data_IF_680663086812
#
_entry.id   IF_680663086812
#
_cell.length_a   1.000
_cell.length_b   1.000
_cell.length_c   1.000
_cell.angle_alpha   90.00
_cell.angle_beta   90.00
_cell.angle_gamma   90.00
#
_symmetry.space_group_name_H-M   'P 1'
#
loop_
_entity.id
_entity.type
_entity.pdbx_description
1 polymer ?
#
# COMPACT_ATOMS: atom_id res chain seq x y z
N UNK A 1 -44.45 -15.23 45.49
CA UNK A 1 -45.93 -15.48 45.12
C UNK A 1 -45.70 -16.50 43.73
N UNK A 2 -45.52 -17.48 43.58
CA UNK A 2 -45.05 -18.86 43.52
C UNK A 2 -44.52 -19.46 42.59
N UNK A 3 -43.86 -20.54 42.56
CA UNK A 3 -42.78 -20.98 41.64
C UNK A 3 -43.65 -21.96 41.43
N UNK A 4 -43.38 -22.86 40.00
CA UNK A 4 -43.64 -23.69 39.55
C UNK A 4 -44.12 -24.04 37.87
N UNK A 5 -42.92 -24.31 37.00
CA UNK A 5 -43.12 -25.04 35.92
C UNK A 5 -41.59 -25.72 35.65
N UNK A 6 -41.03 -25.58 36.70
CA UNK A 6 -39.59 -27.22 36.09
C UNK A 6 -40.19 -28.10 36.18
N UNK A 7 -39.79 -28.97 34.94
CA UNK A 7 -39.95 -30.41 34.87
C UNK A 7 -41.18 -30.44 33.74
N UNK A 8 -40.74 -30.50 32.53
CA UNK A 8 -41.36 -31.48 31.56
C UNK A 8 -40.58 -31.35 30.32
N UNK A 9 -38.97 -31.43 30.28
CA UNK A 9 -38.72 -31.77 29.07
C UNK A 9 -37.47 -32.60 29.34
N UNK A 10 -37.83 -34.01 29.27
CA UNK A 10 -36.13 -35.00 29.65
C UNK A 10 -36.86 -36.25 29.64
N UNK A 11 -37.78 -36.21 28.46
CA UNK A 11 -38.03 -38.10 27.90
C UNK A 11 -38.53 -38.07 26.43
N UNK A 12 -37.72 -37.89 26.02
CA UNK A 12 -37.95 -38.14 24.45
C UNK A 12 -36.30 -38.57 23.78
N UNK A 13 -35.83 -39.19 24.04
CA UNK A 13 -34.33 -39.40 23.59
C UNK A 13 -33.91 -40.55 24.21
N UNK A 14 -34.83 -41.46 24.09
CA UNK A 14 -34.12 -43.04 23.38
C UNK A 14 -35.43 -43.96 22.93
N UNK A 15 -35.37 -44.37 21.95
CA UNK A 15 -35.85 -45.72 20.83
C UNK A 15 -35.60 -45.04 19.17
N UNK A 16 -34.35 -45.73 19.27
CA UNK A 16 -34.47 -45.97 17.69
C UNK A 16 -32.71 -46.64 17.26
N UNK A 17 -32.48 -47.68 17.81
CA UNK A 17 -31.31 -48.42 17.72
C UNK A 17 -32.04 -49.89 17.38
N UNK A 18 -31.50 -50.53 17.00
CA UNK A 18 -31.82 -52.11 16.17
C UNK A 18 -32.92 -51.94 14.85
N UNK A 19 -32.22 -52.72 14.14
CA UNK A 19 -32.55 -53.43 12.85
C UNK A 19 -31.81 -52.90 11.85
N UNK A 20 -30.78 -53.61 11.02
CA UNK A 20 -30.78 -54.05 9.82
C UNK A 20 -29.07 -54.59 9.58
N UNK A 21 -29.18 -56.03 10.12
CA UNK A 21 -28.21 -57.05 10.14
C UNK A 21 -28.75 -57.85 8.98
N UNK A 22 -28.28 -58.65 7.87
CA UNK A 22 -28.22 -59.64 6.74
C UNK A 22 -28.71 -58.88 5.42
N UNK A 23 -28.13 -59.07 4.26
CA UNK A 23 -28.19 -59.81 3.49
C UNK A 23 -26.80 -59.93 2.56
N UNK A 24 -25.87 -60.79 2.54
CA UNK A 24 -24.74 -61.22 2.06
C UNK A 24 -25.37 -61.41 0.36
N UNK A 25 -24.62 -61.09 -0.58
CA UNK A 25 -25.25 -61.74 -2.01
C UNK A 25 -24.48 -61.15 -3.05
N UNK A 26 -23.27 -61.64 -3.50
CA UNK A 26 -22.07 -61.91 -5.09
C UNK A 26 -21.91 -60.42 -5.92
N UNK A 27 -21.08 -60.34 -6.32
CA UNK A 27 -20.38 -60.06 -7.42
C UNK A 27 -20.45 -58.60 -8.64
N UNK A 28 -19.21 -58.17 -8.87
CA UNK A 28 -19.01 -57.83 -9.63
C UNK A 28 -19.22 -56.24 -10.27
N UNK A 29 -18.21 -55.80 -10.76
CA UNK A 29 -17.87 -54.43 -11.34
C UNK A 29 -17.36 -53.11 -11.00
N UNK A 30 -15.67 -52.48 -11.07
CA UNK A 30 -15.35 -51.64 -10.72
C UNK A 30 -16.48 -50.69 -11.26
N UNK A 31 -15.90 -49.77 -10.71
CA UNK A 31 -16.59 -48.14 -10.47
C UNK A 31 -15.58 -47.65 -9.41
N UNK A 32 -14.45 -47.14 -9.94
CA UNK A 32 -13.40 -46.25 -9.08
C UNK A 32 -14.04 -44.74 -8.92
N UNK A 33 -14.74 -44.81 -7.82
CA UNK A 33 -15.45 -43.17 -7.48
C UNK A 33 -14.14 -42.14 -6.73
N UNK A 34 -13.04 -41.94 -8.20
CA UNK A 34 -12.32 -41.18 -7.26
C UNK A 34 -12.95 -40.25 -6.79
N UNK A 35 -13.31 -39.94 -5.12
CA UNK A 35 -13.99 -38.94 -4.63
C UNK A 35 -12.72 -37.70 -4.51
N UNK A 36 -12.48 -37.39 -5.94
CA UNK A 36 -12.49 -35.70 -6.19
C UNK A 36 -12.47 -34.90 -4.93
N UNK A 37 -12.47 -34.94 -3.66
CA UNK A 37 -11.92 -33.71 -2.44
C UNK A 37 -11.95 -32.82 -3.57
N UNK A 38 -12.79 -32.05 -4.23
CA UNK A 38 -12.67 -30.41 -3.94
C UNK A 38 -11.38 -29.49 -2.55
N UNK A 39 -10.30 -30.04 -3.05
CA UNK A 39 -9.31 -29.26 -1.71
C UNK A 39 -9.68 -27.77 -1.98
N UNK A 40 -10.93 -27.23 -1.74
CA UNK A 40 -10.83 -25.65 -2.14
C UNK A 40 -10.58 -25.41 -0.86
N UNK A 41 -8.52 -24.40 -1.24
CA UNK A 41 -8.00 -23.77 -0.52
C UNK A 41 -8.93 -23.06 0.87
N UNK A 42 -8.24 -23.11 2.18
CA UNK A 42 -9.32 -22.17 3.24
C UNK A 42 -9.08 -20.61 2.92
N UNK A 43 -10.29 -20.10 3.26
CA UNK A 43 -10.75 -18.60 3.04
C UNK A 43 -9.50 -18.25 3.83
N UNK A 44 -8.38 -17.19 3.20
CA UNK A 44 -7.39 -16.20 3.83
C UNK A 44 -7.71 -14.67 3.29
N UNK A 45 -7.95 -13.92 4.59
CA UNK A 45 -8.00 -12.40 4.48
C UNK A 45 -6.45 -11.78 4.44
N UNK A 46 -5.89 -11.27 3.69
CA UNK A 46 -4.74 -10.26 3.75
C UNK A 46 -4.95 -9.23 3.82
N UNK A 47 -4.30 -8.40 5.14
CA UNK A 47 -4.17 -6.72 5.03
C UNK A 47 -2.91 -6.31 4.51
N UNK A 48 -2.83 -5.35 4.01
CA UNK A 48 -2.20 -4.50 2.83
C UNK A 48 -2.24 -3.52 3.38
N UNK A 49 -0.84 -2.72 3.94
CA UNK A 49 -0.69 -1.31 4.00
C UNK A 49 -0.13 -0.87 2.62
N UNK A 50 -0.39 0.01 1.94
CA UNK A 50 0.43 0.54 1.06
C UNK A 50 0.36 2.38 0.90
N UNK A 51 1.55 2.84 -0.12
CA UNK A 51 1.55 3.76 0.04
C UNK A 51 0.28 4.58 -0.75
N UNK A 52 -0.33 6.17 -0.60
CA UNK A 52 -1.54 5.78 -0.93
C UNK A 52 -1.91 6.24 -2.33
N UNK A 53 -0.35 6.44 -3.24
CA UNK A 53 0.03 6.99 -4.49
C UNK A 53 -0.26 5.35 -5.16
N UNK A 54 -0.45 4.25 -4.71
CA UNK A 54 -0.65 3.17 -5.09
C UNK A 54 -2.10 3.05 -5.15
N UNK A 55 -2.93 3.51 -4.59
CA UNK A 55 -4.92 3.39 -4.48
C UNK A 55 -5.54 2.67 -5.64
N UNK A 56 -5.06 3.29 -7.13
CA UNK A 56 -5.96 2.73 -8.03
C UNK A 56 -5.23 1.80 -8.62
N UNK A 57 -3.62 1.64 -8.61
CA UNK A 57 -3.26 0.62 -9.39
C UNK A 57 -3.08 -0.75 -8.59
N UNK A 58 -3.31 -0.73 -7.02
CA UNK A 58 -3.60 -2.05 -6.25
C UNK A 58 -4.88 -2.49 -6.32
N UNK A 59 -5.47 -1.61 -6.34
CA UNK A 59 -7.59 -1.95 -6.87
C UNK A 59 -7.26 -2.78 -8.09
N UNK A 60 -6.86 -2.16 -8.72
CA UNK A 60 -6.99 -2.82 -10.07
C UNK A 60 -6.54 -4.25 -10.03
N UNK A 61 -5.01 -4.64 -9.34
CA UNK A 61 -4.36 -5.54 -9.06
C UNK A 61 -5.14 -6.50 -8.42
N UNK A 62 -5.91 -6.01 -7.22
CA UNK A 62 -6.69 -7.02 -6.49
C UNK A 62 -7.61 -7.68 -7.57
N UNK A 63 -8.65 -7.14 -8.31
CA UNK A 63 -9.56 -8.00 -8.90
C UNK A 63 -8.93 -8.54 -9.92
N UNK A 64 -7.65 -8.60 -10.45
CA UNK A 64 -6.46 -9.76 -11.10
C UNK A 64 -6.32 -10.80 -10.20
N UNK A 65 -5.85 -10.91 -9.39
CA UNK A 65 -5.42 -11.45 -8.36
C UNK A 65 -6.51 -12.65 -7.55
N UNK A 66 -8.05 -11.89 -7.51
CA UNK A 66 -8.64 -12.81 -7.60
C UNK A 66 -8.92 -14.28 -8.83
N UNK A 67 -8.87 -13.82 -9.48
CA UNK A 67 -8.81 -15.27 -10.62
C UNK A 67 -7.29 -16.03 -10.36
N UNK A 68 -6.44 -15.83 -9.67
CA UNK A 68 -5.55 -16.76 -9.58
C UNK A 68 -5.39 -16.87 -8.04
N UNK A 69 -5.75 -16.24 -7.15
CA UNK A 69 -6.16 -17.21 -5.72
C UNK A 69 -7.58 -16.33 -5.08
N UNK A 70 -8.53 -17.14 -5.60
CA UNK A 70 -10.23 -17.25 -5.38
C UNK A 70 -10.15 -17.48 -3.77
N UNK A 71 -10.01 -17.69 -3.20
CA UNK A 71 -9.69 -18.46 -1.52
C UNK A 71 -8.89 -16.83 -0.72
N UNK A 72 -8.14 -15.62 -1.70
CA UNK A 72 -7.86 -14.76 -1.04
C UNK A 72 -8.95 -13.27 -1.08
N UNK A 73 -8.63 -13.14 0.12
CA UNK A 73 -9.29 -11.87 -0.04
C UNK A 73 -8.47 -10.47 0.63
N UNK A 74 -8.05 -9.18 -0.27
CA UNK A 74 -7.33 -8.25 0.24
C UNK A 74 -8.05 -7.15 0.10
N UNK A 75 -7.70 -6.69 1.88
CA UNK A 75 -8.41 -5.44 2.69
C UNK A 75 -7.26 -4.70 2.58
N UNK A 76 -7.22 -3.31 1.95
CA UNK A 76 -6.29 -2.22 1.92
C UNK A 76 -6.25 -1.33 2.69
N UNK A 77 -5.36 -1.05 3.22
CA UNK A 77 -5.42 0.60 4.03
C UNK A 77 -4.29 1.42 3.53
N UNK A 78 -4.45 2.45 2.44
CA UNK A 78 -4.43 3.82 2.03
C UNK A 78 -4.11 4.88 2.67
N UNK A 79 -3.08 5.33 2.70
CA UNK A 79 -1.92 6.56 3.65
C UNK A 79 -0.94 6.97 3.23
N UNK A 80 -0.39 7.83 3.98
CA UNK A 80 1.22 8.40 3.60
C UNK A 80 2.17 6.95 4.67
N UNK A 81 3.26 6.13 4.00
CA UNK A 81 3.90 5.75 4.33
C UNK A 81 4.25 6.05 5.88
N UNK A 82 4.56 7.19 6.50
CA UNK A 82 4.98 7.43 7.82
C UNK A 82 3.94 7.37 8.90
N UNK A 83 2.33 7.68 8.40
CA UNK A 83 0.96 7.22 8.74
C UNK A 83 1.11 5.51 9.19
N UNK A 84 1.39 4.77 8.20
CA UNK A 84 0.84 3.29 8.19
C UNK A 84 1.92 3.17 9.14
N UNK A 85 3.21 3.29 9.30
CA UNK A 85 4.59 2.86 9.50
C UNK A 85 4.13 2.83 11.14
N UNK A 86 3.33 4.21 11.52
CA UNK A 86 2.89 4.36 13.11
C UNK A 86 2.10 3.32 13.70
N UNK A 87 1.00 2.98 12.60
CA UNK A 87 -0.02 2.40 12.81
C UNK A 87 0.38 0.82 13.44
N UNK A 88 1.40 0.48 12.06
CA UNK A 88 2.35 -0.62 12.61
C UNK A 88 3.09 -0.80 13.65
N UNK A 89 3.37 0.33 13.97
CA UNK A 89 4.43 -0.03 15.29
C UNK A 89 3.63 0.10 16.28
N UNK A 90 2.32 0.93 16.35
CA UNK A 90 1.01 0.75 17.55
C UNK A 90 0.63 -0.57 17.71
N UNK A 91 0.52 -1.63 17.10
CA UNK A 91 0.29 -3.02 16.46
C UNK A 91 -0.54 -3.48 15.80
N UNK A 92 -0.87 -2.42 14.94
CA UNK A 92 -1.84 -2.34 14.15
C UNK A 92 -1.72 -3.92 13.21
N UNK A 93 -2.68 -4.32 12.62
CA UNK A 93 -2.42 -6.09 11.59
C UNK A 93 -1.94 -5.44 10.62
N UNK A 94 -1.65 -5.66 10.05
CA UNK A 94 -0.54 -5.90 8.78
C UNK A 94 0.30 -6.89 8.22
N UNK A 95 -0.28 -7.76 7.12
CA UNK A 95 0.11 -8.35 6.67
C UNK A 95 1.70 -8.37 5.65
N UNK A 96 1.29 -7.53 4.45
CA UNK A 96 2.13 -7.27 3.89
C UNK A 96 2.62 -5.06 3.89
N UNK A 97 3.52 -4.73 3.65
CA UNK A 97 3.44 -3.40 3.46
C UNK A 97 3.92 -3.16 2.40
N UNK A 98 3.89 -1.98 2.07
CA UNK A 98 4.45 -0.90 0.65
C UNK A 98 5.07 0.43 0.71
N UNK A 99 5.90 0.27 0.54
CA UNK A 99 6.29 1.90 1.14
C UNK A 99 6.63 2.87 -0.08
N UNK A 100 6.43 4.19 0.22
CA UNK A 100 6.96 5.58 -0.94
C UNK A 100 7.94 5.55 -0.66
N UNK A 101 9.00 5.50 0.27
CA UNK A 101 10.57 5.25 0.43
C UNK A 101 11.19 4.18 1.16
N UNK A 102 12.25 4.40 1.10
CA UNK A 102 12.86 3.49 1.54
C UNK A 102 13.17 3.66 3.55
N UNK A 103 13.10 4.96 3.77
CA UNK A 103 12.70 5.49 4.97
C UNK A 103 12.01 4.49 6.02
N UNK A 104 10.71 4.40 6.12
CA UNK A 104 9.92 3.65 6.55
C UNK A 104 9.90 1.97 6.56
N UNK A 105 10.23 1.96 5.68
CA UNK A 105 10.74 0.47 5.66
C UNK A 105 11.69 -0.15 6.58
N UNK A 106 12.64 0.70 6.48
CA UNK A 106 14.01 0.68 7.13
C UNK A 106 13.85 0.56 8.70
N UNK A 107 12.93 1.29 8.63
CA UNK A 107 12.88 1.57 10.38
C UNK A 107 11.79 0.28 10.95
N UNK A 108 11.50 -0.62 10.22
CA UNK A 108 10.81 -1.90 10.71
C UNK A 108 11.74 -3.16 10.50
N UNK A 109 12.87 -2.57 9.37
CA UNK A 109 13.83 -3.65 9.47
C UNK A 109 14.88 -4.40 10.76
N UNK A 110 14.72 -5.64 11.02
CA UNK A 110 15.56 -6.38 12.17
C UNK A 110 17.02 -6.47 11.83
N UNK A 111 17.45 -6.38 10.71
CA UNK A 111 18.48 -6.54 10.07
C UNK A 111 19.22 -4.54 10.25
N UNK A 112 18.74 -3.99 10.39
CA UNK A 112 19.10 -2.58 10.76
C UNK A 112 18.98 -2.21 12.13
N UNK A 113 18.80 -3.03 13.05
CA UNK A 113 18.88 -2.90 14.49
C UNK A 113 20.22 -2.77 15.11
N UNK A 114 20.48 -1.38 15.84
CA UNK A 114 22.00 -0.71 15.81
C UNK A 114 22.38 0.17 14.97
N UNK A 115 21.67 0.30 13.44
CA UNK A 115 21.59 1.76 12.66
C UNK A 115 20.62 2.38 13.44
N UNK A 116 20.71 3.32 14.23
CA UNK A 116 19.80 4.67 14.82
C UNK A 116 19.55 5.72 13.63
N UNK A 117 20.26 6.09 12.49
CA UNK A 117 19.29 6.44 11.70
C UNK A 117 18.57 5.98 10.88
N UNK A 118 18.71 4.73 10.42
CA UNK A 118 17.40 3.89 9.74
C UNK A 118 16.57 3.29 10.16
N UNK A 119 16.78 2.87 11.71
CA UNK A 119 15.59 2.09 12.89
C UNK A 119 16.25 2.64 13.93
N UNK A 120 15.78 4.23 14.46
CA UNK A 120 15.83 4.10 15.55
C UNK A 120 15.16 3.57 16.67
N UNK A 121 14.02 3.18 16.74
CA UNK A 121 13.31 2.32 17.37
C UNK A 121 13.35 0.77 18.21
N UNK A 122 14.44 0.51 17.29
CA UNK A 122 15.12 -1.48 17.16
C UNK A 122 13.78 -1.79 16.52
N UNK A 123 12.72 -1.64 15.77
CA UNK A 123 11.70 -2.80 15.39
C UNK A 123 12.29 -3.42 14.96
N UNK A 124 11.78 -4.85 14.68
CA UNK A 124 11.70 -6.20 13.88
C UNK A 124 10.30 -7.21 13.62
N UNK A 125 9.78 -6.13 12.57
CA UNK A 125 8.24 -6.53 12.21
C UNK A 125 8.57 -6.84 10.61
N UNK A 126 9.26 -6.66 10.06
CA UNK A 126 8.95 -7.71 8.46
C UNK A 126 9.53 -8.85 8.42
N UNK A 127 9.70 -9.79 7.82
CA UNK A 127 10.45 -10.77 7.55
C UNK A 127 11.38 -10.23 6.21
N UNK A 128 12.44 -9.93 6.77
CA UNK A 128 14.13 -9.72 6.12
C UNK A 128 14.48 -9.92 4.87
N UNK A 129 14.15 -11.38 4.58
CA UNK A 129 14.15 -12.16 3.44
C UNK A 129 13.05 -12.12 2.69
N UNK A 130 11.91 -11.51 2.41
CA UNK A 130 11.11 -10.96 1.62
C UNK A 130 10.84 -9.25 1.14
N UNK A 131 11.85 -8.76 1.48
CA UNK A 131 12.36 -7.14 1.34
C UNK A 131 12.50 -7.64 0.16
N UNK A 132 11.99 -6.86 -0.84
CA UNK A 132 12.05 -6.44 -2.62
C UNK A 132 11.77 -4.66 -2.48
N UNK A 133 12.86 -4.55 -3.26
CA UNK A 133 12.38 -2.81 -4.21
C UNK A 133 11.73 -2.62 -5.16
N UNK A 134 10.40 -3.03 -5.01
CA UNK A 134 9.15 -3.47 -6.18
C UNK A 134 9.44 -2.43 -6.97
N UNK A 135 9.10 -1.29 -7.00
CA UNK A 135 9.09 -0.28 -8.48
C UNK A 135 9.94 0.84 -7.96
N UNK A 136 10.13 1.60 -9.18
CA UNK A 136 10.61 3.08 -8.87
C UNK A 136 9.64 4.11 -9.23
N UNK A 137 9.29 5.01 -8.56
CA UNK A 137 8.41 6.36 -9.45
C UNK A 137 9.48 7.67 -9.60
N UNK A 138 8.46 8.66 -9.78
CA UNK A 138 9.37 9.83 -9.88
C UNK A 138 8.67 11.07 -9.11
N UNK A 139 9.58 12.16 -8.88
CA UNK A 139 8.81 13.18 -8.25
C UNK A 139 8.77 14.52 -9.60
N UNK A 140 7.62 14.86 -9.13
CA UNK A 140 6.82 15.76 -10.49
C UNK A 140 6.49 17.20 -9.71
N UNK A 141 6.90 18.21 -10.64
CA UNK A 141 6.08 19.34 -10.27
C UNK A 141 4.41 19.62 -11.22
N UNK A 142 3.29 19.27 -10.83
CA UNK A 142 2.38 19.44 -11.39
C UNK A 142 1.53 20.73 -11.19
N UNK A 143 0.55 21.02 -12.32
CA UNK A 143 0.02 22.73 -12.10
C UNK A 143 -1.36 22.13 -12.01
N UNK A 144 -2.25 23.08 -12.22
CA UNK A 144 -3.63 23.34 -12.35
C UNK A 144 -4.20 23.19 -13.65
N UNK A 145 -4.90 23.17 -14.28
CA UNK A 145 -5.83 23.00 -15.89
C UNK A 145 -5.62 24.36 -16.36
N UNK A 146 -4.83 24.33 -17.49
CA UNK A 146 -4.16 26.08 -18.03
C UNK A 146 -3.23 26.65 -17.25
N UNK A 147 -2.34 25.96 -16.55
CA UNK A 147 -1.30 26.43 -15.65
C UNK A 147 -1.63 27.88 -15.39
N UNK A 148 -2.48 28.68 -14.63
CA UNK A 148 -2.67 30.30 -14.60
C UNK A 148 -1.15 31.12 -13.97
N UNK A 149 -0.60 30.05 -13.36
CA UNK A 149 1.18 31.41 -13.07
C UNK A 149 2.22 30.57 -14.69
N UNK A 150 1.96 29.90 -14.99
CA UNK A 150 3.02 29.85 -16.39
C UNK A 150 4.25 29.10 -15.83
N UNK A 151 3.92 28.36 -14.73
CA UNK A 151 5.01 27.43 -14.41
C UNK A 151 5.73 26.25 -14.74
N UNK A 152 7.37 26.57 -15.09
CA UNK A 152 7.43 25.49 -16.19
C UNK A 152 8.72 24.86 -16.01
N UNK A 153 9.52 24.55 -14.54
CA UNK A 153 10.10 24.04 -14.17
C UNK A 153 10.34 24.38 -12.68
N UNK A 154 11.21 23.88 -11.76
CA UNK A 154 11.81 23.88 -10.72
C UNK A 154 13.11 24.89 -10.45
N UNK A 155 13.13 25.38 -11.66
CA UNK A 155 14.45 26.41 -11.43
C UNK A 155 13.55 27.62 -11.15
N UNK A 156 12.88 27.86 -11.75
CA UNK A 156 11.23 29.08 -12.12
C UNK A 156 10.61 29.12 -10.50
N UNK A 157 10.23 27.46 -10.22
CA UNK A 157 9.59 27.46 -8.76
C UNK A 157 9.96 28.04 -7.72
N UNK A 158 11.96 28.05 -7.85
CA UNK A 158 12.42 28.26 -6.53
C UNK A 158 12.74 29.78 -6.73
N UNK A 159 12.45 30.15 -7.81
CA UNK A 159 12.58 31.78 -7.71
C UNK A 159 11.39 32.23 -6.98
N UNK A 160 9.99 31.73 -7.57
CA UNK A 160 8.87 32.27 -7.18
C UNK A 160 8.83 32.25 -6.16
N UNK A 161 8.92 30.86 -4.87
CA UNK A 161 9.33 30.90 -3.55
C UNK A 161 9.95 31.92 -2.94
N UNK A 162 10.93 32.14 -3.88
CA UNK A 162 11.74 33.51 -3.16
C UNK A 162 11.19 34.81 -3.48
N UNK A 163 10.17 34.89 -3.91
CA UNK A 163 9.65 36.54 -4.01
C UNK A 163 8.60 35.70 -3.30
N UNK A 164 7.66 35.00 -2.85
CA UNK A 164 6.66 35.01 -2.57
C UNK A 164 5.29 35.32 -2.83
N UNK A 165 5.55 34.69 -4.24
CA UNK A 165 4.81 34.80 -5.63
C UNK A 165 3.54 33.56 -6.09
N UNK A 166 4.18 32.23 -5.20
CA UNK A 166 3.52 30.99 -5.57
C UNK A 166 3.13 30.29 -4.38
N UNK A 167 2.06 29.91 -4.43
CA UNK A 167 1.45 28.90 -3.59
C UNK A 167 1.43 27.01 -3.82
N UNK A 168 2.42 26.65 -3.03
CA UNK A 168 2.71 25.27 -3.46
C UNK A 168 2.18 24.51 -2.36
N UNK A 169 1.70 23.50 -3.23
CA UNK A 169 0.73 22.35 -2.19
C UNK A 169 2.33 20.92 -2.00
N UNK A 170 2.16 20.73 -1.41
CA UNK A 170 3.73 19.68 -0.52
C UNK A 170 3.05 18.96 0.23
N UNK A 171 3.72 17.54 0.65
CA UNK A 171 3.39 16.74 1.91
C UNK A 171 4.16 17.26 2.86
N UNK A 172 3.47 17.10 3.89
CA UNK A 172 4.04 17.26 5.20
C UNK A 172 5.63 16.40 5.31
N UNK A 173 6.53 16.30 6.80
CA UNK A 173 7.43 15.79 6.89
C UNK A 173 7.61 14.05 7.26
N UNK A 174 6.53 13.60 7.16
CA UNK A 174 5.93 12.58 7.49
C UNK A 174 5.27 11.74 6.20
N UNK A 175 5.21 12.44 5.42
CA UNK A 175 4.69 12.06 3.68
C UNK A 175 6.20 11.89 2.93
N UNK A 176 6.26 10.67 2.57
CA UNK A 176 7.58 10.35 1.47
C UNK A 176 7.81 11.38 0.35
N UNK A 177 6.82 12.12 -0.25
CA UNK A 177 6.44 13.07 -1.21
C UNK A 177 7.45 14.54 -0.46
N UNK A 178 7.06 14.68 0.82
CA UNK A 178 7.26 15.81 1.26
C UNK A 178 8.89 15.86 1.35
N UNK A 179 9.32 14.22 1.91
CA UNK A 179 10.39 14.16 2.22
C UNK A 179 11.32 14.20 1.28
N UNK A 180 11.12 14.22 0.37
CA UNK A 180 11.66 14.43 -1.13
C UNK A 180 11.72 15.71 -1.38
N UNK A 181 10.65 16.28 -1.18
CA UNK A 181 10.37 17.85 -1.59
C UNK A 181 11.52 18.61 -0.84
N UNK A 182 11.65 17.95 0.87
CA UNK A 182 12.67 18.62 1.71
C UNK A 182 14.06 18.95 1.01
N UNK A 183 14.37 17.69 0.21
CA UNK A 183 15.62 17.54 -0.33
C UNK A 183 15.73 18.51 -1.92
N UNK A 184 15.14 18.78 -2.77
CA UNK A 184 14.48 19.29 -3.71
C UNK A 184 15.12 21.47 -3.09
N UNK A 185 14.02 21.12 -2.14
CA UNK A 185 14.42 22.51 -1.40
C UNK A 185 15.80 22.79 -0.87
N UNK A 186 16.67 21.60 -0.53
CA UNK A 186 17.96 21.70 0.11
C UNK A 186 18.89 22.19 -0.76
N UNK A 187 18.72 20.99 -2.07
CA UNK A 187 19.10 21.63 -3.79
C UNK A 187 19.43 22.60 -4.16
N UNK A 188 18.03 23.05 -4.10
CA UNK A 188 18.20 24.86 -4.25
C UNK A 188 18.36 25.96 -3.38
N UNK A 189 18.90 25.92 -2.27
CA UNK A 189 19.00 26.22 -1.13
C UNK A 189 18.02 27.07 -0.64
N UNK A 190 16.74 26.69 -0.89
CA UNK A 190 15.62 27.08 -0.15
C UNK A 190 15.12 26.65 1.20
N UNK A 191 15.07 27.57 2.29
CA UNK A 191 14.33 27.72 3.43
C UNK A 191 12.79 27.27 3.78
N UNK A 192 12.72 26.69 4.18
CA UNK A 192 11.08 25.82 4.09
C UNK A 192 10.52 27.14 5.41
N UNK A 193 11.21 27.19 6.34
CA UNK A 193 10.58 28.24 7.21
C UNK A 193 10.84 29.50 7.11
N UNK A 194 11.39 29.87 6.22
CA UNK A 194 11.39 31.59 5.41
C UNK A 194 10.02 31.60 4.21
N UNK A 195 9.09 30.40 4.34
CA UNK A 195 8.49 29.92 2.81
C UNK A 195 7.31 29.91 3.12
N UNK A 196 6.50 29.83 4.63
CA UNK A 196 5.17 28.98 5.07
C UNK A 196 4.35 29.95 4.49
N UNK A 197 4.56 31.12 4.25
CA UNK A 197 2.89 31.49 3.40
C UNK A 197 2.95 31.08 1.99
N UNK A 198 4.21 30.54 1.56
CA UNK A 198 4.05 30.18 -0.29
C UNK A 198 3.89 28.62 -0.24
N UNK A 199 3.53 27.93 1.51
CA UNK A 199 3.12 26.71 1.62
C UNK A 199 2.13 26.17 2.12
N UNK A 200 1.46 24.96 0.96
CA UNK A 200 0.46 24.07 1.86
C UNK A 200 0.56 22.65 1.97
N UNK A 201 -0.12 22.20 3.04
CA UNK A 201 0.25 20.52 3.30
C UNK A 201 -0.81 19.64 2.92
N UNK A 202 -0.02 18.84 2.63
CA UNK A 202 -1.17 17.85 2.37
C UNK A 202 -0.78 16.18 3.76
N UNK A 203 -1.71 15.55 4.27
CA UNK A 203 -1.39 14.84 5.01
C UNK A 203 -1.15 12.91 4.26
N UNK A 204 -0.87 13.22 3.66
CA UNK A 204 -1.06 12.11 2.36
C UNK A 204 -0.33 12.83 0.87
N UNK A 205 0.13 12.10 -0.09
CA UNK A 205 -0.11 12.36 -1.64
C UNK A 205 -1.34 12.96 -2.40
N UNK A 206 -1.94 12.06 -2.15
CA UNK A 206 -3.32 12.38 -2.48
C UNK A 206 -4.35 13.78 -2.05
N UNK A 207 -3.95 14.27 -0.86
CA UNK A 207 -4.42 15.26 -0.58
C UNK A 207 -3.60 16.85 -1.23
N UNK A 208 -2.36 16.21 -1.17
CA UNK A 208 -1.42 17.08 -2.27
C UNK A 208 -2.60 17.23 -3.52
N UNK A 209 -2.29 16.48 -4.23
CA UNK A 209 -2.71 16.23 -5.51
C UNK A 209 -4.30 16.73 -6.09
N UNK A 210 -5.32 16.51 -4.69
CA UNK A 210 -6.68 17.27 -4.72
C UNK A 210 -6.02 18.65 -4.97
N UNK A 211 -5.11 19.01 -4.06
CA UNK A 211 -5.08 20.84 -4.23
C UNK A 211 -4.71 21.39 -5.29
N UNK A 212 -3.87 20.21 -5.97
CA UNK A 212 -3.82 21.20 -7.01
C UNK A 212 -4.47 21.14 -8.37
N UNK A 213 -5.37 19.71 -8.00
CA UNK A 213 -6.79 19.52 -8.87
C UNK A 213 -7.77 20.51 -9.01
N UNK A 214 -8.08 20.87 -7.49
CA UNK A 214 -9.04 21.75 -7.37
C UNK A 214 -8.58 23.49 -7.54
N UNK A 215 -7.19 23.55 -8.22
CA UNK A 215 -6.49 24.98 -8.21
C UNK A 215 -6.89 25.91 -6.78
N UNK A 216 -6.64 25.27 -5.33
CA UNK A 216 -6.58 25.73 -4.27
C UNK A 216 -5.02 25.93 -4.34
N UNK A 217 -3.72 25.29 -4.77
CA UNK A 217 -2.70 25.72 -4.66
C UNK A 217 -2.33 25.65 -6.33
N UNK A 218 -1.38 26.55 -6.78
CA UNK A 218 -0.71 27.50 -7.75
C UNK A 218 0.08 26.10 -8.64
N UNK A 219 0.47 25.41 -7.47
CA UNK A 219 1.71 24.10 -8.71
C UNK A 219 1.48 23.19 -7.09
N UNK A 220 2.38 21.91 -7.29
CA UNK A 220 2.39 20.50 -6.12
C UNK A 220 3.29 20.23 -6.77
N UNK A 221 4.36 19.79 -5.64
CA UNK A 221 5.45 18.45 -6.05
C UNK A 221 4.73 17.09 -5.32
N UNK A 222 4.11 16.28 -6.38
CA UNK A 222 3.62 14.75 -6.21
C UNK A 222 4.14 13.99 -7.24
N UNK A 223 3.71 12.72 -7.33
CA UNK A 223 4.45 11.79 -7.88
C UNK A 223 3.67 11.68 -9.41
N UNK A 224 4.49 10.83 -10.08
CA UNK A 224 4.18 11.12 -11.82
C UNK A 224 2.84 10.19 -11.60
N UNK A 225 2.75 9.36 -10.99
CA UNK A 225 1.48 8.40 -10.80
C UNK A 225 0.40 8.97 -10.51
N UNK A 226 0.31 9.98 -9.73
CA UNK A 226 -0.56 11.02 -9.06
C UNK A 226 -1.25 11.39 -10.06
N UNK A 227 -0.48 12.25 -10.79
CA UNK A 227 -0.40 13.63 -11.88
C UNK A 227 -1.21 12.66 -12.77
N UNK A 228 -0.91 11.86 -13.52
CA UNK A 228 -1.52 10.85 -14.23
C UNK A 228 -2.70 10.39 -13.55
N UNK A 229 -3.56 9.62 -12.58
CA UNK A 229 -4.13 9.25 -12.11
C UNK A 229 -5.23 10.28 -12.00
N UNK A 230 -5.16 12.13 -11.60
CA UNK A 230 -5.98 12.84 -11.69
C UNK A 230 -5.75 13.71 -12.75
N UNK A 231 -4.72 13.39 -13.96
CA UNK A 231 -5.23 13.79 -15.44
C UNK A 231 -4.50 15.80 -15.33
N UNK A 232 -3.15 15.43 -14.48
CA UNK A 232 -2.54 16.63 -14.43
C UNK A 232 -1.95 16.92 -15.09
N UNK A 233 -1.47 18.58 -15.32
CA UNK A 233 0.05 18.88 -16.14
C UNK A 233 1.45 18.51 -15.71
N UNK A 234 2.07 17.97 -15.97
CA UNK A 234 3.60 17.76 -15.54
C UNK A 234 4.29 18.92 -16.42
N UNK A 235 4.99 19.79 -15.30
CA UNK A 235 5.70 20.99 -16.55
C UNK A 235 7.16 20.36 -16.29
N UNK A 236 7.48 19.58 -14.68
CA UNK A 236 9.19 19.34 -14.54
C UNK A 236 9.18 17.75 -14.14
N UNK A 237 10.10 16.93 -13.89
CA UNK A 237 10.31 16.28 -13.46
C UNK A 237 11.89 16.39 -12.51
N UNK A 238 11.91 16.14 -10.94
CA UNK A 238 12.75 15.90 -10.11
C UNK A 238 14.13 15.15 -10.55
N UNK A 239 15.39 15.50 -10.59
CA UNK A 239 16.25 14.58 -11.34
C UNK A 239 17.17 13.84 -10.06
N UNK A 240 17.50 13.11 -9.98
CA UNK A 240 18.12 11.91 -8.92
C UNK A 240 19.10 12.71 -8.28
N UNK A 241 19.75 13.61 -9.01
CA UNK A 241 20.47 14.80 -8.26
C UNK A 241 19.97 16.03 -6.82
N UNK A 242 18.42 15.50 -7.60
CA UNK A 242 17.47 16.44 -6.63
C UNK A 242 17.33 16.20 -5.61
N UNK A 243 16.55 14.83 -5.43
CA UNK A 243 15.51 14.13 -4.46
C UNK A 243 16.54 12.78 -4.11
N UNK A 244 17.55 12.27 -5.35
CA UNK A 244 17.95 10.61 -5.47
C UNK A 244 16.41 10.00 -6.13
N UNK A 245 16.62 8.50 -5.90
CA UNK A 245 15.61 7.82 -6.68
C UNK A 245 14.76 7.44 -5.60
N UNK A 246 13.58 7.51 -6.20
CA UNK A 246 12.23 7.23 -5.47
C UNK A 246 11.70 5.75 -5.79
N UNK A 247 12.57 5.00 -4.80
CA UNK A 247 11.79 3.35 -4.40
C UNK A 247 11.14 2.92 -3.53
N UNK A 248 10.09 2.16 -3.89
CA UNK A 248 9.02 1.50 -3.15
C UNK A 248 9.03 0.10 -2.87
N UNK A 249 9.91 0.39 -2.06
CA UNK A 249 10.16 -1.37 -1.61
C UNK A 249 8.47 -1.80 -0.58
N UNK A 250 8.90 -2.97 -0.85
CA UNK A 250 7.53 -4.00 -0.10
C UNK A 250 8.30 -4.59 0.78
N UNK A 251 7.95 -5.65 1.38
CA UNK A 251 7.91 -6.68 2.39
C UNK A 251 6.42 -7.47 3.02
N UNK A 252 6.99 -8.64 3.52
CA UNK A 252 5.77 -9.40 4.55
C UNK A 252 6.14 -8.62 5.71
N UNK A 253 5.09 -8.77 6.62
CA UNK A 253 5.19 -8.62 7.66
C UNK A 253 5.16 -10.06 8.57
N UNK A 254 6.10 -10.02 9.70
CA UNK A 254 6.49 -11.47 10.81
C UNK A 254 4.31 -11.22 11.13
N UNK A 255 4.08 -12.87 10.74
CA UNK A 255 2.61 -12.96 10.99
C UNK A 255 2.47 -14.55 11.32
N UNK A 256 1.15 -15.11 10.72
CA UNK A 256 0.54 -16.06 11.06
C UNK A 256 0.11 -16.31 9.31
N UNK A 257 -0.23 -15.47 8.11
CA UNK A 257 -0.06 -15.44 7.01
C UNK A 257 0.87 -15.17 6.13
N UNK A 258 2.23 -15.44 6.60
CA UNK A 258 3.04 -14.99 5.74
C UNK A 258 3.03 -15.53 4.61
N UNK A 259 3.07 -17.13 4.60
CA UNK A 259 3.10 -17.76 3.01
C UNK A 259 1.99 -16.95 2.10
N UNK A 260 1.01 -16.46 2.57
CA UNK A 260 -0.36 -15.61 0.98
C UNK A 260 0.54 -14.65 1.37
N UNK A 261 0.62 -13.63 2.11
CA UNK A 261 1.48 -12.75 2.01
C UNK A 261 2.56 -12.03 0.97
N UNK A 262 3.66 -13.83 1.21
CA UNK A 262 4.86 -13.75 -0.18
C UNK A 262 4.09 -14.37 -1.56
N UNK A 263 3.18 -14.95 -1.59
CA UNK A 263 3.07 -15.11 -2.86
C UNK A 263 1.76 -14.07 -3.06
N UNK A 264 0.85 -13.39 -2.96
CA UNK A 264 0.39 -12.20 -3.09
C UNK A 264 1.80 -10.84 -3.62
N UNK A 265 2.97 -10.85 -3.15
CA UNK A 265 4.05 -10.13 -3.32
C UNK A 265 4.67 -10.61 -4.68
N UNK A 266 4.58 -11.31 -4.55
CA UNK A 266 5.57 -12.72 -5.83
C UNK A 266 4.62 -12.15 -6.83
N UNK A 267 3.21 -12.62 -6.90
CA UNK A 267 2.07 -11.78 -7.77
C UNK A 267 2.73 -10.32 -8.44
N UNK A 268 3.28 -9.22 -7.26
CA UNK A 268 2.87 -7.69 -7.99
C UNK A 268 4.26 -7.82 -8.80
N UNK A 269 5.31 -8.54 -8.91
CA UNK A 269 6.54 -8.54 -9.31
C UNK A 269 6.27 -9.42 -10.63
N UNK A 270 4.97 -9.99 -11.03
CA UNK A 270 4.61 -10.67 -12.40
C UNK A 270 4.78 -9.68 -13.71
N UNK A 271 4.60 -10.00 -14.73
CA UNK A 271 4.15 -8.96 -15.90
C UNK A 271 3.35 -8.38 -15.79
N UNK A 272 2.18 -9.64 -15.64
CA UNK A 272 0.75 -8.84 -15.39
C UNK A 272 0.36 -8.11 -14.98
N UNK A 273 1.05 -7.54 -13.35
CA UNK A 273 1.04 -6.61 -12.41
C UNK A 273 1.80 -5.85 -12.68
N UNK A 274 2.66 -5.67 -13.17
CA UNK A 274 3.84 -4.13 -13.81
C UNK A 274 3.32 -4.00 -14.81
N UNK A 275 2.20 -4.49 -15.79
CA UNK A 275 1.73 -3.86 -16.86
C UNK A 275 0.75 -2.40 -16.33
N UNK A 276 0.03 -2.87 -15.10
CA UNK A 276 -0.89 -2.50 -14.47
C UNK A 276 0.08 -0.77 -13.79
N UNK A 277 0.99 -1.22 -13.24
CA UNK A 277 1.95 -0.39 -12.59
C UNK A 277 2.70 0.48 -13.49
N UNK A 278 3.27 -0.05 -14.75
CA UNK A 278 3.95 0.88 -15.53
C UNK A 278 3.08 2.15 -16.62
N UNK A 279 1.69 1.40 -16.56
CA UNK A 279 0.37 2.25 -17.48
C UNK A 279 0.28 3.81 -16.52
N UNK A 280 0.27 3.63 -15.37
CA UNK A 280 0.69 5.02 -14.93
C UNK A 280 2.01 5.75 -14.49
N UNK A 281 3.20 5.23 -14.55
CA UNK A 281 4.15 5.81 -14.72
C UNK A 281 5.35 5.08 -13.91
N UNK A 282 4.78 3.89 -12.93
CA UNK A 282 5.97 3.51 -12.49
C UNK A 282 6.78 2.62 -13.16
N UNK A 283 8.31 2.64 -12.92
CA UNK A 283 9.06 1.56 -13.51
C UNK A 283 9.67 0.51 -12.39
N UNK A 284 9.50 -0.83 -13.31
CA UNK A 284 10.34 -1.83 -11.99
C UNK A 284 11.82 -1.70 -11.66
N UNK A 285 12.13 -2.03 -10.74
CA UNK A 285 13.87 -2.10 -10.19
C UNK A 285 14.16 -2.92 -10.72
N UNK A 286 15.26 -3.14 -11.55
CA UNK A 286 16.25 -4.24 -11.63
C UNK A 286 17.87 -4.24 -11.37
#
# INVERSE_FOLDING_TARGET
MYPKMKKLLSLLLALSLVLALAACGSKDDGANDADTQDDAAEPVELIVFAAASMTETLNEIAEMYKEVAPNVTLTFNFDSSGKLLTQISEGADCDLFISAAPKQMNAMDGSLIGDTEKNPDGLDLIVTDSRVDLLENKVTLAVPEGNPKGIESFDQLAQLLKSGDVLLAIGNSDVPVGQYTQKIFAYYGLDESAMTDCLTYGNNVKEVTTQVSEAAADCGIIYATDAFSAGLEVVDSATAEMCGQVIYPAAVLKGEKEEAARAFLAYLETDAAMTVFERVGFSAVY
#
